data_IF_371125376182
#
_entry.id   IF_371125376182
#
_cell.length_a   1.000
_cell.length_b   1.000
_cell.length_c   1.000
_cell.angle_alpha   90.00
_cell.angle_beta   90.00
_cell.angle_gamma   90.00
#
_symmetry.space_group_name_H-M   'P 1'
#
loop_
_entity.id
_entity.type
_entity.pdbx_description
1 polymer ?
#
# COMPACT_ATOMS: atom_id res chain seq x y z
N UNK A 1 17.71 10.40 7.80
CA UNK A 1 15.88 10.35 7.93
C UNK A 1 15.64 10.77 7.42
N UNK A 2 15.51 11.89 6.86
CA UNK A 2 14.73 13.43 5.88
C UNK A 2 14.38 12.74 4.50
N UNK A 3 15.67 12.47 3.92
CA UNK A 3 15.92 11.73 2.87
C UNK A 3 15.53 10.24 2.28
N UNK A 4 15.50 9.60 3.63
CA UNK A 4 15.10 8.23 3.61
C UNK A 4 13.38 8.49 2.99
N UNK A 5 12.32 9.20 4.38
CA UNK A 5 11.37 9.60 3.70
C UNK A 5 10.56 10.32 2.28
N UNK A 6 11.66 10.55 1.71
CA UNK A 6 11.31 11.05 0.54
C UNK A 6 11.70 10.91 0.08
N UNK A 7 12.68 9.92 -0.44
CA UNK A 7 12.84 8.15 -1.09
C UNK A 7 11.84 7.28 -1.07
N UNK A 8 11.35 7.16 0.49
CA UNK A 8 9.91 5.90 0.44
C UNK A 8 8.63 6.30 -0.26
N UNK A 9 8.30 7.66 -0.05
CA UNK A 9 7.36 8.25 -0.39
C UNK A 9 7.68 8.58 -2.00
N UNK A 10 8.50 8.63 -2.55
CA UNK A 10 9.19 8.27 -4.30
C UNK A 10 8.28 7.02 -4.57
N UNK A 11 9.31 5.88 -3.96
CA UNK A 11 8.77 4.61 -3.95
C UNK A 11 7.09 4.01 -4.01
N UNK A 12 6.78 4.62 -3.04
CA UNK A 12 5.03 4.46 -2.55
C UNK A 12 4.58 4.75 -4.14
N UNK A 13 4.70 6.02 -4.41
CA UNK A 13 4.09 6.98 -5.34
C UNK A 13 4.50 6.04 -6.88
N UNK A 14 6.00 5.61 -6.81
CA UNK A 14 6.25 5.13 -8.19
C UNK A 14 5.61 3.56 -8.36
N UNK A 15 5.70 2.82 -7.19
CA UNK A 15 4.47 2.14 -7.51
C UNK A 15 3.19 2.33 -7.55
N UNK A 16 2.58 3.24 -6.98
CA UNK A 16 1.10 3.50 -7.49
C UNK A 16 0.69 3.95 -9.06
N UNK A 17 1.95 4.53 -9.42
CA UNK A 17 1.88 4.98 -10.87
C UNK A 17 2.04 4.00 -12.10
N UNK A 18 3.19 3.19 -11.47
CA UNK A 18 2.96 1.97 -12.13
C UNK A 18 1.72 1.06 -12.24
N UNK A 19 1.20 0.57 -10.80
CA UNK A 19 -0.62 0.31 -11.33
C UNK A 19 -1.26 0.90 -11.58
N UNK A 20 -1.39 1.97 -12.08
CA UNK A 20 -2.65 2.98 -12.65
C UNK A 20 -2.13 3.02 -13.59
N UNK A 21 -0.82 2.95 -14.47
CA UNK A 21 -0.56 2.58 -16.06
C UNK A 21 -0.70 0.90 -16.06
N UNK A 22 -0.93 0.28 -15.58
CA UNK A 22 -0.96 -1.29 -15.41
C UNK A 22 -2.65 -1.72 -16.61
N UNK A 23 -2.26 -2.09 -17.68
CA UNK A 23 -3.26 -2.14 -18.40
C UNK A 23 -4.66 -3.37 -17.57
N UNK A 24 -3.78 -3.85 -16.72
CA UNK A 24 -4.98 -4.46 -16.22
C UNK A 24 -5.32 -4.03 -14.48
N UNK A 25 -5.28 -2.73 -14.41
CA UNK A 25 -5.25 -1.79 -13.12
C UNK A 25 -7.39 -2.59 -12.87
N UNK A 26 -8.29 -2.69 -13.50
CA UNK A 26 -9.58 -3.20 -13.23
C UNK A 26 -9.67 -4.45 -12.96
N UNK A 27 -8.65 -5.35 -12.81
CA UNK A 27 -8.61 -6.35 -11.95
C UNK A 27 -8.40 -6.25 -10.25
N UNK A 28 -8.03 -5.17 -9.84
CA UNK A 28 -7.54 -4.37 -8.43
C UNK A 28 -8.61 -3.50 -8.09
N UNK A 29 -8.79 -3.53 -7.18
CA UNK A 29 -9.92 -2.75 -5.91
C UNK A 29 -8.81 -0.67 -6.80
N UNK A 30 -9.41 -0.19 -7.37
CA UNK A 30 -8.95 1.09 -7.72
C UNK A 30 -8.90 1.80 -7.13
N UNK A 31 -9.50 2.18 -5.89
CA UNK A 31 -9.27 3.00 -4.67
C UNK A 31 -8.35 3.36 -4.07
N UNK A 32 -7.61 1.95 -3.16
CA UNK A 32 -6.42 1.97 -2.49
C UNK A 32 -5.13 2.69 -3.16
N UNK A 33 -5.19 2.19 -4.43
CA UNK A 33 -4.19 2.42 -5.15
C UNK A 33 -3.77 4.52 -5.47
N UNK A 34 -5.14 5.14 -5.44
CA UNK A 34 -5.24 6.29 -5.63
C UNK A 34 -5.00 6.78 -3.86
N UNK A 35 -5.26 6.04 -2.62
CA UNK A 35 -4.51 6.21 -1.45
C UNK A 35 -3.12 6.54 -1.56
N UNK A 36 -2.69 4.99 -1.78
CA UNK A 36 -1.44 5.11 -2.05
C UNK A 36 -0.59 6.36 -2.69
N UNK A 37 -1.09 6.65 -4.10
CA UNK A 37 -0.53 8.01 -4.79
C UNK A 37 -0.58 9.32 -4.03
N UNK A 38 -1.57 9.46 -3.47
CA UNK A 38 -1.39 10.73 -2.11
C UNK A 38 -0.91 10.57 -1.17
N UNK A 39 -0.41 9.20 -0.62
CA UNK A 39 0.09 9.47 0.85
C UNK A 39 2.04 9.40 0.37
N UNK A 40 1.74 8.97 -1.14
CA UNK A 40 3.47 9.00 -1.34
C UNK A 40 3.75 10.34 -1.95
N UNK A 41 2.98 10.90 -2.54
CA UNK A 41 2.92 12.85 -2.51
C UNK A 41 3.15 13.18 -1.25
N UNK A 42 2.39 13.20 -0.50
CA UNK A 42 2.18 13.66 0.60
C UNK A 42 3.08 13.29 1.86
N UNK A 43 4.19 12.47 1.60
CA UNK A 43 5.37 12.16 2.47
C UNK A 43 6.88 12.74 1.40
N UNK A 44 6.67 12.91 0.06
CA UNK A 44 7.33 13.96 -0.50
C UNK A 44 7.77 15.18 -0.10
N UNK A 45 6.29 15.75 -0.18
CA UNK A 45 5.78 17.37 -0.05
C UNK A 45 5.91 17.49 1.29
N UNK A 46 5.92 16.61 2.35
CA UNK A 46 5.99 17.06 3.61
C UNK A 46 7.49 16.81 4.28
N UNK A 47 8.57 15.93 3.89
CA UNK A 47 10.06 15.73 3.86
C UNK A 47 10.67 16.84 2.98
N UNK A 48 10.37 17.66 2.37
CA UNK A 48 10.82 18.95 2.00
C UNK A 48 10.50 19.92 2.68
N UNK A 49 9.41 20.30 3.03
CA UNK A 49 8.75 21.02 3.95
C UNK A 49 9.76 21.16 5.50
N UNK A 50 10.01 19.83 5.87
CA UNK A 50 11.22 19.39 7.28
C UNK A 50 12.28 19.78 6.94
N UNK A 51 12.80 19.82 6.13
CA UNK A 51 14.09 20.61 5.37
C UNK A 51 14.46 21.99 5.56
N UNK A 52 13.59 22.70 5.01
CA UNK A 52 13.36 24.00 5.48
C UNK A 52 13.39 24.53 6.84
N UNK A 53 12.50 24.17 7.69
CA UNK A 53 11.81 24.02 8.84
C UNK A 53 12.94 23.76 9.81
N UNK A 54 14.18 23.14 9.86
CA UNK A 54 15.42 22.60 10.40
C UNK A 54 16.26 24.00 10.35
N UNK A 55 15.81 24.98 9.42
CA UNK A 55 16.57 25.98 9.66
C UNK A 55 15.75 27.30 10.41
N UNK A 56 14.53 27.06 10.43
CA UNK A 56 13.77 28.56 10.91
C UNK A 56 13.42 28.11 11.92
N UNK A 57 13.67 26.99 12.89
CA UNK A 57 13.18 27.04 14.38
C UNK A 57 11.63 27.13 14.92
N UNK A 58 10.60 27.38 13.82
CA UNK A 58 9.28 27.44 14.55
C UNK A 58 8.73 26.28 14.67
N UNK A 59 8.67 26.40 16.25
CA UNK A 59 7.82 25.46 17.05
C UNK A 59 6.19 25.31 16.40
N UNK A 60 5.30 26.18 15.96
CA UNK A 60 3.88 25.91 15.56
C UNK A 60 4.22 24.96 14.75
N UNK A 61 4.96 25.51 13.41
CA UNK A 61 4.96 24.96 12.25
C UNK A 61 5.12 23.55 12.49
N UNK A 62 6.50 23.05 13.43
CA UNK A 62 6.91 22.08 13.45
C UNK A 62 5.93 20.81 14.11
N UNK A 63 4.75 21.65 15.00
CA UNK A 63 3.58 20.84 15.43
C UNK A 63 2.85 19.78 14.38
N UNK A 64 2.91 21.70 13.51
CA UNK A 64 1.50 20.82 11.94
C UNK A 64 2.14 19.92 11.42
N UNK A 65 3.30 19.33 11.04
CA UNK A 65 4.08 18.86 10.27
C UNK A 65 4.13 17.58 11.10
N UNK A 66 4.14 17.34 12.17
CA UNK A 66 4.23 15.95 13.21
C UNK A 66 2.66 15.59 13.21
N UNK A 67 1.28 16.08 13.32
CA UNK A 67 -0.03 15.59 12.75
C UNK A 67 0.01 15.58 11.30
N UNK A 68 0.62 16.27 10.77
CA UNK A 68 0.31 15.92 8.98
C UNK A 68 1.27 14.15 8.98
N UNK A 69 1.98 14.12 9.76
CA UNK A 69 3.34 12.84 9.89
C UNK A 69 2.04 11.37 10.34
N UNK A 70 1.73 12.10 11.37
CA UNK A 70 0.84 11.01 12.12
C UNK A 70 -0.47 10.72 11.08
N UNK A 71 -1.07 11.68 10.79
CA UNK A 71 -2.23 11.13 9.74
C UNK A 71 -1.89 10.26 8.61
N UNK A 72 -0.81 10.63 7.96
CA UNK A 72 -0.31 10.19 6.98
C UNK A 72 0.41 8.15 7.20
N UNK A 73 0.73 8.40 8.69
CA UNK A 73 0.89 7.02 9.06
C UNK A 73 -0.05 6.13 9.30
N UNK A 74 -1.35 6.82 9.57
CA UNK A 74 -2.37 6.02 10.07
C UNK A 74 -3.22 5.95 8.69
N UNK A 75 -3.27 6.35 7.59
CA UNK A 75 -3.52 6.67 7.02
C UNK A 75 -2.74 4.92 5.86
N UNK A 76 -1.74 4.95 6.20
CA UNK A 76 -1.05 3.84 5.44
C UNK A 76 -1.30 2.55 6.06
N UNK A 77 -1.74 2.84 7.61
CA UNK A 77 -2.24 1.54 8.63
C UNK A 77 -3.42 1.08 7.98
N UNK A 78 -4.35 2.02 7.78
CA UNK A 78 -5.61 1.40 7.13
C UNK A 78 -5.23 0.51 5.93
N UNK A 79 -4.06 1.59 4.97
CA UNK A 79 -4.46 0.59 3.78
C UNK A 79 -3.57 -0.47 3.93
N UNK A 80 -2.82 -0.73 4.04
CA UNK A 80 -1.70 -2.07 4.95
C UNK A 80 -2.59 -3.10 5.19
N UNK A 81 -3.87 -2.68 6.40
CA UNK A 81 -4.47 -4.08 6.41
C UNK A 81 -5.43 -4.24 5.25
N UNK A 82 -6.49 -3.20 4.76
CA UNK A 82 -6.85 -3.26 3.65
C UNK A 82 -6.44 -4.58 2.93
N UNK A 83 -4.52 -4.55 2.01
CA UNK A 83 -4.11 -4.94 1.37
C UNK A 83 -4.12 -6.28 2.09
N UNK A 84 -3.76 -6.65 3.36
CA UNK A 84 -3.81 -8.07 3.87
C UNK A 84 -5.22 -8.91 4.08
N UNK A 85 -5.85 -8.22 4.19
CA UNK A 85 -7.46 -8.90 3.90
C UNK A 85 -8.15 -9.01 2.22
N UNK A 86 -7.91 -8.42 1.46
CA UNK A 86 -7.44 -8.48 0.31
C UNK A 86 -6.53 -9.94 -0.56
N UNK A 87 -5.63 -9.87 0.22
CA UNK A 87 -4.76 -10.91 0.03
C UNK A 87 -4.55 -12.08 1.00
N UNK A 88 -5.53 -12.06 1.93
CA UNK A 88 -6.14 -13.19 2.31
C UNK A 88 -7.20 -14.22 1.83
N UNK A 89 -8.27 -13.06 1.29
CA UNK A 89 -9.16 -13.74 0.26
C UNK A 89 -8.63 -14.25 -1.24
N UNK A 90 -7.62 -13.60 -1.65
CA UNK A 90 -7.36 -13.89 -2.81
C UNK A 90 -6.85 -15.08 -2.68
N UNK A 91 -5.68 -15.42 -1.32
CA UNK A 91 -5.24 -16.67 -1.25
C UNK A 91 -5.89 -17.65 -1.05
N UNK A 92 -7.45 -17.31 0.15
CA UNK A 92 -8.10 -18.44 0.09
C UNK A 92 -8.77 -18.91 -1.38
N UNK A 93 -8.97 -18.23 -2.23
CA UNK A 93 -9.15 -18.16 -4.21
C UNK A 93 -8.66 -19.29 -4.38
N UNK A 94 -7.21 -19.13 -4.26
CA UNK A 94 -6.21 -19.49 -5.13
C UNK A 94 -6.21 -21.28 -4.62
N UNK A 95 -6.48 -21.72 -2.72
CA UNK A 95 -6.64 -22.92 -2.91
C UNK A 95 -7.96 -23.39 -3.21
N UNK A 96 -9.05 -22.71 -4.05
CA UNK A 96 -10.24 -23.61 -4.39
C UNK A 96 -9.62 -23.88 -5.52
N UNK A 97 -10.64 -25.52 -5.90
CA UNK A 97 -10.47 -25.50 -7.09
C UNK A 97 -11.15 -24.69 -8.64
N UNK A 98 -11.01 -24.86 -9.95
CA UNK A 98 -11.83 -23.89 -10.46
C UNK A 98 -13.31 -24.12 -10.84
N UNK A 99 -13.57 -25.47 -9.86
CA UNK A 99 -14.73 -25.80 -9.69
C UNK A 99 -15.58 -25.16 -8.45
N UNK A 100 -14.76 -25.37 -7.37
CA UNK A 100 -15.35 -24.81 -6.34
C UNK A 100 -14.97 -23.10 -5.90
N UNK A 101 -14.88 -22.64 -7.51
CA UNK A 101 -14.48 -21.10 -7.51
C UNK A 101 -16.09 -20.59 -8.15
N UNK A 102 -16.48 -21.81 -8.46
CA UNK A 102 -17.87 -21.28 -9.52
C UNK A 102 -19.09 -20.86 -8.33
N UNK A 103 -19.03 -22.23 -7.34
CA UNK A 103 -20.48 -21.90 -6.05
C UNK A 103 -19.96 -21.31 -4.66
N UNK A 104 -18.96 -19.76 -4.91
CA UNK A 104 -18.53 -18.95 -3.81
C UNK A 104 -19.85 -18.56 -3.21
N UNK A 105 -19.71 -18.53 -2.20
CA UNK A 105 -21.31 -17.72 -1.61
C UNK A 105 -20.79 -17.22 -0.46
N UNK A 106 -19.65 -16.88 0.23
CA UNK A 106 -18.81 -16.23 1.55
C UNK A 106 -18.35 -14.90 0.78
N UNK A 107 -18.14 -14.09 1.95
CA UNK A 107 -17.17 -12.90 1.71
C UNK A 107 -16.23 -12.69 0.95
N UNK A 108 -15.25 -14.46 0.42
CA UNK A 108 -14.83 -14.02 -0.95
C UNK A 108 -15.08 -13.86 -2.17
N UNK A 109 -16.64 -13.96 -2.13
CA UNK A 109 -17.21 -13.72 -3.68
C UNK A 109 -17.39 -11.98 -3.91
N UNK A 110 -17.26 -11.32 -3.22
CA UNK A 110 -16.75 -9.60 -3.12
C UNK A 110 -15.73 -9.86 -4.31
N UNK A 111 -14.56 -10.55 -3.92
CA UNK A 111 -13.39 -10.19 -4.36
C UNK A 111 -13.22 -11.19 -5.63
N UNK A 112 -13.99 -12.21 -6.15
CA UNK A 112 -13.84 -13.10 -6.78
C UNK A 112 -14.90 -12.06 -8.01
N UNK A 113 -15.83 -12.18 -7.99
CA UNK A 113 -16.70 -10.97 -8.39
C UNK A 113 -15.97 -9.76 -9.07
N UNK A 114 -15.44 -8.95 -8.24
CA UNK A 114 -14.78 -8.26 -8.80
C UNK A 114 -13.36 -8.51 -9.73
N UNK A 115 -12.76 -9.43 -9.45
CA UNK A 115 -11.73 -9.92 -9.86
C UNK A 115 -12.40 -10.00 -11.76
N UNK A 116 -13.52 -11.10 -11.77
CA UNK A 116 -14.34 -11.49 -13.10
C UNK A 116 -14.61 -10.60 -13.80
N UNK A 117 -14.92 -9.55 -12.69
CA UNK A 117 -15.76 -8.06 -13.49
C UNK A 117 -14.87 -7.51 -14.71
N UNK A 118 -12.84 -7.11 -13.89
CA UNK A 118 -12.49 -6.42 -14.20
C UNK A 118 -11.59 -7.03 -15.60
N UNK A 119 -11.65 -8.74 -15.20
CA UNK A 119 -10.89 -9.33 -16.69
C UNK A 119 -12.27 -8.84 -17.74
N UNK A 120 -13.62 -8.73 -17.78
CA UNK A 120 -14.36 -8.91 -18.71
C UNK A 120 -14.12 -7.73 -19.40
N UNK A 121 -14.43 -6.74 -18.49
CA UNK A 121 -13.70 -5.31 -19.09
C UNK A 121 -12.18 -5.29 -20.20
N UNK A 122 -11.39 -5.59 -18.97
CA UNK A 122 -10.44 -5.43 -20.21
C UNK A 122 -10.35 -6.43 -21.90
N UNK A 123 -10.78 -7.24 -21.26
CA UNK A 123 -11.31 -8.79 -22.81
C UNK A 123 -12.12 -8.07 -23.76
N UNK A 124 -12.91 -7.10 -23.06
CA UNK A 124 -13.69 -6.62 -24.22
C UNK A 124 -13.22 -4.64 -24.89
N UNK A 125 -12.80 -4.52 -23.99
CA UNK A 125 -12.57 -2.94 -24.14
C UNK A 125 -11.10 -3.22 -25.21
N UNK A 126 -10.05 -4.45 -24.84
CA UNK A 126 -8.67 -4.45 -25.92
C UNK A 126 -9.56 -5.26 -27.32
N UNK A 127 -10.71 -5.55 -27.27
CA UNK A 127 -11.47 -6.57 -28.48
C UNK A 127 -11.04 -7.91 -28.66
N UNK A 128 -10.62 -8.37 -27.53
CA UNK A 128 -9.86 -10.15 -27.76
C UNK A 128 -10.85 -10.84 -28.00
N UNK A 129 -10.02 -12.22 -28.99
CA UNK A 129 -10.99 -13.06 -29.05
C UNK A 129 -10.89 -14.01 -28.79
N UNK A 130 -11.59 -15.18 -28.71
CA UNK A 130 -11.17 -16.75 -28.43
C UNK A 130 -12.34 -17.72 -28.79
N UNK A 131 -12.33 -19.05 -29.31
CA UNK A 131 -13.22 -19.92 -29.06
C UNK A 131 -12.73 -21.40 -28.58
N UNK A 132 -13.80 -21.89 -27.90
CA UNK A 132 -13.18 -23.13 -26.81
C UNK A 132 -14.71 -23.79 -27.30
N UNK A 133 -13.89 -25.47 -28.15
CA UNK A 133 -14.68 -26.51 -28.16
C UNK A 133 -14.97 -27.02 -27.26
N UNK A 134 -15.60 -27.51 -26.74
CA UNK A 134 -16.07 -28.05 -25.33
C UNK A 134 -16.49 -29.56 -26.14
N UNK A 135 -15.91 -30.54 -25.93
CA UNK A 135 -15.68 -32.09 -26.69
C UNK A 135 -16.49 -32.69 -25.54
N UNK A 136 -16.23 -34.19 -25.46
CA UNK A 136 -17.57 -35.06 -23.91
C UNK A 136 -16.85 -34.84 -22.64
N UNK A 137 -15.42 -34.87 -23.11
CA UNK A 137 -14.38 -34.60 -21.54
C UNK A 137 -13.15 -33.63 -21.25
N UNK A 138 -13.13 -32.65 -22.37
CA UNK A 138 -12.29 -32.01 -22.48
C UNK A 138 -12.39 -30.82 -23.32
N UNK A 139 -11.97 -29.61 -22.29
CA UNK A 139 -12.31 -28.41 -23.53
C UNK A 139 -10.79 -28.17 -24.37
N UNK A 140 -11.08 -27.45 -25.49
CA UNK A 140 -9.46 -27.04 -26.46
C UNK A 140 -10.58 -25.75 -26.57
N UNK A 141 -9.55 -24.44 -25.82
CA UNK A 141 -8.91 -23.43 -26.77
C UNK A 141 -8.78 -22.79 -27.85
N UNK A 142 -9.07 -22.40 -28.77
CA UNK A 142 -7.64 -21.18 -29.41
C UNK A 142 -7.24 -20.56 -29.07
N UNK A 143 -5.93 -19.82 -29.38
CA UNK A 143 -5.00 -19.07 -28.89
C UNK A 143 -6.35 -17.53 -29.10
N UNK A 144 -6.36 -17.07 -27.79
CA UNK A 144 -6.49 -15.28 -27.73
C UNK A 144 -5.83 -14.48 -28.89
N UNK A 145 -6.95 -13.94 -29.34
CA UNK A 145 -6.00 -13.02 -30.48
C UNK A 145 -6.95 -11.34 -29.84
N UNK A 146 -5.94 -10.46 -29.70
CA UNK A 146 -6.27 -8.71 -29.52
C UNK A 146 -6.06 -7.29 -29.58
N UNK A 147 -6.55 -6.82 -29.69
CA UNK A 147 -5.66 -5.40 -30.13
C UNK A 147 -4.04 -4.93 -29.92
N UNK A 148 -4.16 -5.49 -28.60
CA UNK A 148 -2.38 -5.32 -28.26
C UNK A 148 -1.59 -6.53 -27.71
N UNK A 149 -0.92 -6.38 -28.48
CA UNK A 149 0.07 -8.02 -27.93
C UNK A 149 0.63 -8.24 -26.97
N UNK A 150 0.80 -7.03 -26.17
CA UNK A 150 1.12 -7.57 -24.43
C UNK A 150 -0.23 -8.13 -23.71
N UNK A 151 -1.17 -7.63 -24.11
CA UNK A 151 -2.50 -8.31 -23.39
C UNK A 151 -2.99 -10.00 -23.87
N UNK A 152 -2.62 -9.86 -24.98
CA UNK A 152 -3.22 -11.03 -25.95
C UNK A 152 -2.33 -12.08 -25.40
N UNK A 153 -0.46 -11.72 -25.19
CA UNK A 153 0.73 -12.63 -24.66
C UNK A 153 0.16 -12.96 -23.16
N UNK A 154 -0.30 -12.17 -22.57
CA UNK A 154 -0.98 -12.45 -21.00
C UNK A 154 -2.14 -13.06 -20.96
N UNK A 155 -3.13 -13.04 -21.67
CA UNK A 155 -4.00 -13.89 -21.73
C UNK A 155 -3.89 -15.21 -22.62
N UNK A 156 -3.52 -15.29 -23.34
CA UNK A 156 -2.92 -16.60 -23.79
C UNK A 156 -1.61 -17.44 -22.89
N UNK A 157 -1.03 -16.74 -22.05
CA UNK A 157 -0.73 -17.77 -20.45
C UNK A 157 -1.24 -17.87 -19.52
N UNK A 158 -2.10 -16.86 -19.29
CA UNK A 158 -3.70 -17.61 -18.75
C UNK A 158 -3.99 -18.83 -19.09
N UNK A 159 -4.35 -18.90 -19.94
CA UNK A 159 -5.44 -19.57 -20.71
C UNK A 159 -4.34 -21.04 -20.75
N UNK A 160 -3.18 -21.39 -20.95
CA UNK A 160 -2.49 -22.15 -21.01
C UNK A 160 -2.16 -22.84 -19.87
N UNK A 161 -1.84 -21.67 -18.58
CA UNK A 161 -1.53 -21.57 -17.50
C UNK A 161 -2.85 -22.43 -16.22
N UNK A 162 -4.26 -21.88 -16.77
CA UNK A 162 -4.93 -22.28 -16.20
C UNK A 162 -5.80 -23.86 -16.96
N UNK A 163 -5.43 -23.73 -18.15
CA UNK A 163 -5.88 -25.57 -18.56
C UNK A 163 -5.01 -26.81 -17.77
N UNK A 164 -3.42 -26.46 -17.19
CA UNK A 164 -2.86 -27.10 -16.51
C UNK A 164 -3.29 -27.62 -15.03
N UNK A 165 -3.63 -26.43 -14.57
CA UNK A 165 -4.02 -26.48 -13.50
C UNK A 165 -5.44 -26.78 -13.13
N UNK A 166 -6.59 -27.25 -14.18
CA UNK A 166 -7.75 -28.54 -14.28
C UNK A 166 -7.80 -29.80 -14.44
N UNK A 167 -6.60 -30.00 -14.64
CA UNK A 167 -6.32 -31.53 -15.13
C UNK A 167 -7.01 -32.77 -14.62
N UNK A 168 -7.73 -32.84 -13.59
CA UNK A 168 -8.37 -33.74 -12.94
C UNK A 168 -10.02 -33.71 -12.79
N UNK A 169 -10.98 -33.10 -13.58
CA UNK A 169 -12.27 -32.57 -13.10
C UNK A 169 -12.98 -33.22 -14.68
N UNK A 170 -14.03 -33.62 -14.45
CA UNK A 170 -14.90 -33.53 -15.74
C UNK A 170 -15.27 -31.95 -16.77
N UNK A 171 -13.99 -31.72 -17.39
CA UNK A 171 -13.81 -30.41 -17.99
C UNK A 171 -15.58 -29.71 -18.28
N UNK A 172 -15.96 -30.17 -19.03
CA UNK A 172 -16.94 -30.08 -20.70
C UNK A 172 -18.28 -29.69 -19.45
N UNK A 173 -19.14 -30.15 -18.14
CA UNK A 173 -20.21 -29.89 -17.52
C UNK A 173 -19.44 -28.48 -17.13
N UNK A 174 -18.57 -28.33 -16.14
CA UNK A 174 -17.77 -27.30 -15.39
C UNK A 174 -17.97 -26.28 -15.77
N UNK A 175 -17.32 -26.48 -17.34
CA UNK A 175 -17.10 -24.85 -18.19
C UNK A 175 -18.47 -24.55 -18.90
N UNK A 176 -19.28 -25.28 -19.39
CA UNK A 176 -21.00 -25.04 -19.32
C UNK A 176 -21.38 -23.94 -18.14
N UNK A 177 -21.26 -24.23 -16.81
CA UNK A 177 -22.15 -23.93 -15.23
C UNK A 177 -21.22 -22.57 -15.82
N UNK A 178 -20.08 -22.30 -15.68
CA UNK A 178 -18.86 -21.31 -15.35
C UNK A 178 -19.23 -20.46 -16.43
N UNK A 179 -19.23 -20.92 -17.34
CA UNK A 179 -19.80 -19.50 -18.69
C UNK A 179 -21.09 -19.30 -18.66
N UNK A 180 -22.18 -20.08 -18.06
CA UNK A 180 -23.87 -19.54 -17.98
C UNK A 180 -23.70 -18.38 -16.94
N UNK A 181 -22.91 -18.81 -15.73
CA UNK A 181 -23.27 -17.74 -14.51
C UNK A 181 -22.39 -16.26 -14.88
N UNK A 182 -20.78 -16.61 -15.63
CA UNK A 182 -19.86 -15.53 -15.84
C UNK A 182 -20.66 -14.76 -17.45
N UNK A 183 -21.55 -15.27 -17.97
CA UNK A 183 -21.62 -14.35 -19.19
C UNK A 183 -22.58 -13.28 -18.68
N UNK A 184 -23.75 -13.26 -17.33
CA UNK A 184 -24.21 -12.60 -16.81
C UNK A 184 -23.44 -11.63 -15.98
N UNK A 185 -22.38 -11.33 -15.97
CA UNK A 185 -21.76 -10.61 -15.13
C UNK A 185 -21.47 -9.19 -16.26
N UNK A 186 -21.52 -8.44 -15.27
CA UNK A 186 -21.82 -6.93 -15.64
C UNK A 186 -20.57 -6.36 -16.78
N UNK A 187 -19.25 -6.94 -16.29
CA UNK A 187 -18.23 -6.53 -17.40
C UNK A 187 -18.30 -7.65 -18.26
N UNK A 188 -18.26 -8.56 -18.18
CA UNK A 188 -18.84 -9.58 -19.70
C UNK A 188 -19.25 -9.17 -20.66
N UNK A 189 -20.36 -8.49 -20.29
CA UNK A 189 -21.43 -7.62 -21.25
C UNK A 189 -21.78 -8.38 -21.79
N UNK A 190 -22.32 -9.80 -21.95
CA UNK A 190 -22.82 -11.22 -22.39
C UNK A 190 -21.82 -11.70 -23.75
N UNK A 191 -20.96 -11.34 -23.61
CA UNK A 191 -19.40 -11.91 -24.69
C UNK A 191 -19.35 -13.50 -23.79
N UNK A 192 -20.04 -13.99 -25.04
CA UNK A 192 -19.28 -15.87 -25.08
C UNK A 192 -17.89 -15.77 -25.08
N UNK A 193 -17.05 -15.17 -25.96
CA UNK A 193 -15.63 -15.50 -25.74
C UNK A 193 -14.85 -14.91 -24.58
N UNK A 194 -15.41 -13.43 -24.35
CA UNK A 194 -15.11 -13.24 -22.64
C UNK A 194 -15.24 -14.39 -21.61
N UNK A 195 -16.48 -14.91 -21.46
CA UNK A 195 -16.83 -16.02 -20.94
C UNK A 195 -16.16 -16.74 -21.35
N UNK A 196 -15.81 -18.11 -22.05
CA UNK A 196 -15.10 -18.35 -22.52
C UNK A 196 -13.66 -18.19 -22.31
N UNK A 197 -13.14 -17.02 -22.32
CA UNK A 197 -11.31 -16.74 -21.99
C UNK A 197 -11.54 -16.83 -20.45
N UNK A 198 -12.40 -16.80 -19.55
CA UNK A 198 -12.75 -16.12 -18.13
C UNK A 198 -12.58 -17.75 -17.45
N UNK A 199 -13.82 -18.30 -17.48
CA UNK A 199 -13.79 -20.54 -17.82
C UNK A 199 -12.29 -21.10 -17.77
N UNK A 200 -11.55 -20.57 -19.11
CA UNK A 200 -10.80 -21.38 -19.43
C UNK A 200 -9.00 -20.82 -18.57
N UNK A 201 -9.20 -19.97 -17.73
CA UNK A 201 -8.24 -19.01 -16.95
C UNK A 201 -8.55 -18.68 -15.54
N UNK A 202 -9.31 -18.77 -15.11
CA UNK A 202 -10.06 -18.45 -14.06
C UNK A 202 -8.95 -18.56 -13.03
N UNK A 203 -8.13 -19.53 -12.36
CA UNK A 203 -7.35 -20.03 -11.36
C UNK A 203 -6.02 -19.76 -11.89
N UNK A 204 -5.52 -19.33 -12.85
CA UNK A 204 -4.04 -18.70 -13.25
C UNK A 204 -4.17 -17.08 -13.14
N UNK A 205 -5.33 -16.14 -13.45
CA UNK A 205 -6.14 -15.05 -13.54
C UNK A 205 -6.10 -14.51 -11.76
N UNK A 206 -6.72 -16.08 -10.66
CA UNK A 206 -7.16 -15.24 -9.27
C UNK A 206 -4.96 -15.76 -8.61
N UNK A 207 -4.60 -16.28 -9.19
CA UNK A 207 -3.20 -16.36 -8.50
C UNK A 207 -2.40 -15.85 -8.73
N UNK A 208 -2.34 -15.11 -10.42
CA UNK A 208 -1.71 -14.06 -10.42
C UNK A 208 -1.56 -12.46 -9.75
N UNK A 209 -3.25 -12.27 -10.02
CA UNK A 209 -3.92 -11.32 -8.54
C UNK A 209 -4.00 -11.56 -6.98
N UNK A 210 -3.01 -12.48 -6.81
CA UNK A 210 -3.02 -12.75 -5.18
C UNK A 210 -1.64 -12.46 -5.47
N UNK A 211 -0.26 -12.93 -6.14
CA UNK A 211 0.98 -12.76 -6.43
C UNK A 211 1.11 -11.37 -6.19
N UNK A 212 0.42 -10.05 -6.95
CA UNK A 212 0.19 -8.90 -7.13
C UNK A 212 -0.41 -8.17 -5.76
N UNK A 213 -1.12 -8.98 -5.50
CA UNK A 213 -1.62 -8.33 -3.91
C UNK A 213 -0.77 -8.67 -2.94
N UNK A 214 -0.04 -9.70 -2.92
CA UNK A 214 1.17 -10.02 -2.20
C UNK A 214 2.23 -8.84 -1.99
N UNK A 215 2.39 -8.55 -3.26
CA UNK A 215 3.31 -7.74 -3.65
C UNK A 215 3.29 -6.18 -2.96
N UNK A 216 1.88 -5.84 -3.18
CA UNK A 216 1.22 -4.57 -2.80
C UNK A 216 1.47 -4.42 -1.17
N UNK A 217 0.71 -5.59 -0.28
CA UNK A 217 0.92 -5.96 0.93
C UNK A 217 2.42 -5.57 1.31
N UNK A 218 3.32 -6.63 1.07
CA UNK A 218 4.68 -6.31 1.43
C UNK A 218 5.19 -4.84 1.10
N UNK A 219 5.18 -4.37 -0.13
CA UNK A 219 5.75 -2.83 0.09
C UNK A 219 4.55 -1.88 0.42
N UNK A 220 3.73 -2.10 1.18
CA UNK A 220 2.69 -1.13 2.01
C UNK A 220 3.17 -1.33 3.54
N UNK A 221 3.70 -2.30 4.08
CA UNK A 221 4.10 -2.37 5.05
C UNK A 221 5.56 -2.22 5.26
N UNK A 222 6.40 -2.12 4.55
CA UNK A 222 7.84 -1.97 4.68
C UNK A 222 7.82 -0.36 4.11
N UNK A 223 6.78 0.28 3.77
CA UNK A 223 6.70 1.92 3.32
C UNK A 223 6.08 1.97 5.20
N UNK A 224 5.15 0.97 5.32
CA UNK A 224 4.39 2.16 6.89
C UNK A 224 5.87 2.01 8.04
N UNK A 225 6.58 1.09 7.83
CA UNK A 225 7.80 0.85 9.17
C UNK A 225 8.87 1.95 8.61
N UNK A 226 9.22 2.08 7.50
CA UNK A 226 9.76 3.30 7.33
C UNK A 226 9.20 4.84 7.59
N UNK A 227 7.90 4.86 7.09
CA UNK A 227 7.31 6.29 8.10
C UNK A 227 7.27 6.14 9.91
N UNK A 228 7.30 4.99 10.34
CA UNK A 228 7.34 4.86 11.90
C UNK A 228 8.30 5.46 12.34
N UNK A 229 9.73 4.91 11.76
CA UNK A 229 10.85 5.08 12.53
C UNK A 229 11.26 6.68 12.88
N UNK A 230 11.25 7.91 11.70
CA UNK A 230 11.46 8.78 12.04
C UNK A 230 10.50 9.60 12.88
N UNK A 231 9.10 8.99 12.63
CA UNK A 231 7.91 9.62 13.95
C UNK A 231 8.57 9.20 15.39
N UNK A 232 9.04 8.29 15.52
CA UNK A 232 9.68 7.75 17.05
C UNK A 232 11.24 8.59 16.91
N UNK A 233 12.01 8.42 16.12
CA UNK A 233 12.73 9.35 16.35
C UNK A 233 12.59 11.04 17.07
N UNK A 234 12.04 11.50 16.12
CA UNK A 234 11.49 13.01 16.68
C UNK A 234 10.49 13.14 17.55
N UNK A 235 9.56 12.06 17.81
CA UNK A 235 9.12 12.06 19.64
C UNK A 235 10.16 11.85 20.64
N UNK A 236 10.83 11.12 20.19
CA UNK A 236 12.16 11.05 20.95
C UNK A 236 12.80 12.29 21.58
N UNK A 237 13.24 13.11 20.12
CA UNK A 237 13.85 14.40 20.16
C UNK A 237 12.96 15.40 21.46
N UNK A 238 11.68 15.33 20.54
CA UNK A 238 10.74 16.22 21.26
C UNK A 238 10.08 16.30 22.91
N UNK A 239 10.46 15.03 23.47
CA UNK A 239 10.75 14.76 25.15
C UNK A 239 12.09 14.65 25.46
N UNK A 240 12.95 14.86 24.92
CA UNK A 240 14.23 15.25 25.62
C UNK A 240 14.61 16.80 25.52
N UNK A 241 14.22 16.80 24.84
CA UNK A 241 13.83 18.90 24.82
C UNK A 241 13.41 19.22 25.54
N UNK A 242 11.93 19.03 26.22
CA UNK A 242 11.33 18.90 26.70
C UNK A 242 11.58 19.05 28.09
N UNK A 243 12.70 17.75 28.61
CA UNK A 243 13.42 17.64 29.51
C UNK A 243 14.24 18.35 30.26
N UNK A 244 15.07 18.63 29.16
CA UNK A 244 16.02 20.02 29.30
C UNK A 244 15.50 21.36 29.47
N UNK A 245 14.38 21.39 29.26
CA UNK A 245 13.78 22.89 29.35
C UNK A 245 13.50 22.86 30.24
N UNK A 246 12.38 22.25 31.00
CA UNK A 246 12.05 21.94 32.06
C UNK A 246 12.93 21.40 33.11
N UNK A 247 14.01 21.04 33.42
CA UNK A 247 15.28 21.18 34.00
C UNK A 247 16.25 22.74 34.13
N UNK A 248 16.25 22.86 33.50
CA UNK A 248 16.86 24.15 33.25
C UNK A 248 15.69 25.52 33.85
N UNK A 249 14.98 25.04 33.79
CA UNK A 249 13.61 26.12 34.66
C UNK A 249 13.79 25.75 36.29
N UNK A 250 13.63 24.33 36.75
CA UNK A 250 14.37 24.41 38.17
C UNK A 250 15.27 24.43 38.74
N UNK A 251 16.39 24.36 38.04
CA UNK A 251 17.74 25.02 38.46
C UNK A 251 18.11 26.68 38.52
N UNK A 252 16.89 27.61 37.76
CA UNK A 252 16.59 28.90 37.94
C UNK A 252 15.91 29.15 39.15
N UNK A 253 14.63 28.36 39.24
CA UNK A 253 14.04 28.56 40.67
C UNK A 253 14.52 28.54 41.64
N UNK A 254 15.01 27.28 42.12
CA UNK A 254 15.74 27.44 43.31
C UNK A 254 17.19 28.36 43.18
N UNK A 255 18.17 28.78 42.33
CA UNK A 255 18.77 29.66 42.28
C UNK A 255 18.64 31.05 42.49
N UNK A 256 17.40 31.12 42.72
CA UNK A 256 16.44 32.75 42.92
C UNK A 256 15.41 32.63 44.36
N UNK A 257 15.24 32.17 44.91
CA UNK A 257 15.07 31.81 46.38
C UNK A 257 15.80 31.59 47.76
N UNK A 258 17.31 31.80 47.38
CA UNK A 258 18.06 31.76 48.80
C UNK A 258 19.66 32.81 48.46
N UNK A 259 19.44 33.94 49.78
CA UNK A 259 20.44 34.38 49.56
C UNK A 259 21.68 33.83 50.38
N UNK A 260 23.00 33.63 49.98
CA UNK A 260 24.59 34.01 50.50
C UNK A 260 24.95 32.28 50.97
N UNK A 261 25.89 31.92 50.81
CA UNK A 261 27.41 31.92 50.69
C UNK A 261 26.97 30.07 51.11
N UNK A 262 27.83 29.16 50.29
CA UNK A 262 29.52 28.83 50.18
C UNK A 262 29.89 28.01 50.81
N UNK A 263 30.13 26.80 50.33
CA UNK A 263 31.25 26.14 50.04
C UNK A 263 31.40 24.89 49.30
N UNK A 264 32.33 25.21 48.65
CA UNK A 264 33.23 24.10 47.70
C UNK A 264 33.60 22.73 47.63
N UNK A 265 33.23 21.39 47.62
CA UNK A 265 34.10 20.32 47.06
C UNK A 265 34.13 19.92 45.47
N UNK A 266 35.18 20.14 44.89
CA UNK A 266 35.36 19.06 43.79
C UNK A 266 34.89 18.24 43.31
N UNK A 267 35.19 17.42 42.03
CA UNK A 267 35.75 17.42 40.58
C UNK A 267 35.08 16.09 40.03
N UNK A 268 34.92 16.84 38.56
CA UNK A 268 34.99 15.92 37.39
C UNK A 268 33.93 16.54 36.46
N UNK A 269 34.51 17.11 35.44
CA UNK A 269 34.86 17.00 34.10
C UNK A 269 33.44 17.48 33.08
N UNK A 270 33.11 19.16 33.04
CA UNK A 270 32.71 18.75 31.73
C UNK A 270 33.00 21.20 31.68
N UNK A 271 32.99 21.46 30.07
CA UNK A 271 33.70 22.67 29.86
C UNK A 271 32.93 23.84 30.60
N UNK A 272 34.07 24.64 30.92
CA UNK A 272 33.70 26.40 31.66
C UNK A 272 33.07 27.01 30.79
N UNK A 273 32.13 27.56 31.24
CA UNK A 273 31.06 28.75 30.73
C UNK A 273 31.76 29.87 31.39
N UNK A 274 32.02 30.85 30.53
CA UNK A 274 32.32 31.99 30.80
C UNK A 274 30.93 33.17 31.46
N UNK A 275 31.02 33.75 32.52
CA UNK A 275 30.18 34.97 32.70
C UNK A 275 30.00 35.58 32.50
N UNK A 276 28.75 36.58 32.00
CA UNK A 276 28.17 37.81 31.53
C UNK A 276 28.54 38.68 32.74
N UNK A 277 29.73 39.53 32.18
CA UNK A 277 29.86 40.70 33.52
C UNK A 277 28.93 41.85 32.57
N UNK A 278 28.19 42.69 34.18
CA UNK A 278 27.43 43.85 34.08
C UNK A 278 25.97 43.59 33.97
N UNK A 279 25.62 43.45 35.48
CA UNK A 279 24.39 43.64 35.81
C UNK A 279 24.34 45.25 36.04
N UNK A 280 23.28 45.99 35.55
CA UNK A 280 22.78 47.39 36.08
C UNK A 280 21.42 47.14 36.11
N UNK A 281 21.53 47.42 38.02
CA UNK A 281 20.05 47.83 38.21
C UNK A 281 19.23 48.57 38.05
N UNK A 282 17.90 48.64 37.29
CA UNK A 282 16.60 49.51 37.41
C UNK A 282 16.50 50.81 38.25
N UNK A 283 15.69 51.81 37.68
CA UNK A 283 14.79 52.80 38.53
C UNK A 283 13.37 52.93 38.20
N UNK A 284 12.28 52.54 38.51
CA UNK A 284 10.96 52.66 38.47
C UNK A 284 10.51 53.20 37.41
#
# INVERSE_FOLDING_TARGET
MKMCEFLAGGVVAGIAIWYLQAKFRRLMQVWYVWIALFVGFGMMILSLFEIVQAKQRNSVMLMFIWMCWSAICFCLLIIACGSSVYYASTTNLTHKSAYDIGYIHNADWSVYDHIRWGYGEVWNDQGCRMSCDVGNTTVSCSTVTCLNSRVEDQMNDWVREGSYQTSGVSEASTFTDCMDETILTAGMRMNEEAAQGWCSSNASVVDDVSHYALGAMIGLWVALVFAVVPMAYDLYLMSARRQRQANAYVVHEEANDGGVQVDDVYDDGAPIKTPPENVTVVRI
#
